data_IF_664790846995
#
_entry.id   IF_664790846995
#
_cell.length_a   1.000
_cell.length_b   1.000
_cell.length_c   1.000
_cell.angle_alpha   90.00
_cell.angle_beta   90.00
_cell.angle_gamma   90.00
#
_symmetry.space_group_name_H-M   'P 1'
#
loop_
_entity.id
_entity.type
_entity.pdbx_description
1 polymer ?
#
# COMPACT_ATOMS: atom_id res chain seq x y z
N UNK A 1 -32.76 -18.08 -3.30
CA UNK A 1 -32.22 -17.85 -3.30
C UNK A 1 -31.15 -17.28 -4.19
N UNK A 2 -30.82 -15.88 -4.61
CA UNK A 2 -30.09 -15.93 -5.76
C UNK A 2 -28.51 -16.19 -6.16
N UNK A 3 -28.17 -16.52 -7.36
CA UNK A 3 -26.27 -17.15 -7.05
C UNK A 3 -25.59 -16.01 -6.70
N UNK A 4 -26.04 -14.37 -6.44
CA UNK A 4 -25.17 -13.79 -5.73
C UNK A 4 -25.53 -14.19 -4.06
N UNK A 5 -26.55 -14.41 -3.68
CA UNK A 5 -26.32 -14.73 -2.34
C UNK A 5 -26.09 -16.04 -1.79
N UNK A 6 -26.04 -16.98 -3.13
CA UNK A 6 -25.13 -18.07 -2.53
C UNK A 6 -23.60 -18.16 -2.39
N UNK A 7 -23.27 -17.35 -3.28
CA UNK A 7 -21.54 -16.15 -3.62
C UNK A 7 -21.22 -16.01 -2.02
N UNK A 8 -22.00 -15.15 -1.75
CA UNK A 8 -21.79 -13.83 -0.70
C UNK A 8 -21.55 -15.42 0.75
N UNK A 9 -22.80 -16.52 0.61
CA UNK A 9 -23.43 -17.58 1.91
C UNK A 9 -21.35 -17.90 1.77
N UNK A 10 -20.72 -18.09 0.73
CA UNK A 10 -19.44 -18.93 0.23
C UNK A 10 -18.74 -18.32 0.94
N UNK A 11 -18.60 -16.94 0.71
CA UNK A 11 -17.52 -16.10 1.17
C UNK A 11 -17.20 -16.07 2.19
N UNK A 12 -18.78 -16.22 3.43
CA UNK A 12 -18.40 -15.95 4.79
C UNK A 12 -18.85 -16.89 5.10
N UNK A 13 -18.91 -18.34 4.66
CA UNK A 13 -19.29 -19.65 5.45
C UNK A 13 -18.00 -20.02 6.38
N UNK A 14 -16.79 -19.43 6.74
CA UNK A 14 -15.84 -19.71 7.46
C UNK A 14 -14.90 -20.78 7.04
N UNK A 15 -15.32 -21.57 5.38
CA UNK A 15 -14.53 -22.34 4.83
C UNK A 15 -13.26 -21.76 3.79
N UNK A 16 -12.37 -21.31 4.05
CA UNK A 16 -11.67 -21.02 3.21
C UNK A 16 -11.23 -21.03 1.61
N UNK A 17 -11.74 -22.08 1.70
CA UNK A 17 -11.68 -23.16 0.20
C UNK A 17 -13.08 -22.37 -0.55
N UNK A 18 -14.14 -22.74 -0.08
CA UNK A 18 -15.18 -22.14 -0.39
C UNK A 18 -15.28 -20.83 -0.69
N UNK A 19 -15.03 -19.76 0.40
CA UNK A 19 -14.37 -18.06 0.11
C UNK A 19 -13.61 -17.54 -0.92
N UNK A 20 -12.68 -18.32 -1.12
CA UNK A 20 -11.76 -18.51 -2.45
C UNK A 20 -12.10 -18.94 -3.21
N UNK A 21 -13.01 -19.37 -3.83
CA UNK A 21 -13.72 -19.84 -5.04
C UNK A 21 -14.92 -19.07 -5.30
N UNK A 22 -15.08 -17.92 -4.00
CA UNK A 22 -16.34 -17.28 -4.87
C UNK A 22 -15.58 -15.88 -5.15
N UNK A 23 -14.54 -15.52 -4.60
CA UNK A 23 -13.56 -14.37 -4.72
C UNK A 23 -13.99 -14.25 -6.63
N UNK A 24 -13.51 -14.84 -7.37
CA UNK A 24 -13.23 -14.78 -8.87
C UNK A 24 -15.35 -13.94 -9.48
N UNK A 25 -16.01 -15.09 -8.76
CA UNK A 25 -17.59 -14.87 -9.33
C UNK A 25 -18.03 -13.58 -8.55
N UNK A 26 -17.30 -13.15 -7.69
CA UNK A 26 -17.95 -12.04 -7.12
C UNK A 26 -17.31 -11.01 -7.81
N UNK A 27 -16.15 -11.05 -8.32
CA UNK A 27 -15.40 -9.80 -9.22
C UNK A 27 -16.49 -9.61 -10.26
N UNK A 28 -16.89 -10.98 -11.06
CA UNK A 28 -17.56 -11.21 -12.41
C UNK A 28 -18.80 -10.44 -12.21
N UNK A 29 -19.63 -10.32 -11.22
CA UNK A 29 -20.60 -9.72 -11.14
C UNK A 29 -20.65 -8.61 -10.94
N UNK A 30 -19.10 -7.80 -10.75
CA UNK A 30 -19.27 -6.19 -10.76
C UNK A 30 -19.81 -5.30 -9.85
N UNK A 31 -20.46 -4.33 -10.29
CA UNK A 31 -21.06 -3.18 -9.31
C UNK A 31 -22.68 -3.79 -8.43
N UNK A 32 -23.10 -5.15 -9.13
CA UNK A 32 -24.19 -5.22 -8.67
C UNK A 32 -23.48 -6.48 -7.40
N UNK A 33 -22.73 -6.52 -7.10
CA UNK A 33 -22.14 -7.00 -5.50
C UNK A 33 -21.74 -5.80 -4.60
N UNK A 34 -20.95 -4.73 -5.27
CA UNK A 34 -20.65 -4.10 -4.68
C UNK A 34 -21.62 -3.38 -3.31
N UNK A 35 -22.49 -3.36 -3.09
CA UNK A 35 -23.34 -2.92 -1.87
C UNK A 35 -23.19 -4.07 -0.79
N UNK A 36 -23.30 -4.97 -1.46
CA UNK A 36 -23.45 -6.42 -0.15
C UNK A 36 -21.83 -6.68 0.28
N UNK A 37 -21.02 -6.13 -0.27
CA UNK A 37 -19.39 -6.37 -0.12
C UNK A 37 -19.05 -5.72 0.77
N UNK A 38 -19.57 -4.13 0.74
CA UNK A 38 -19.29 -2.66 1.17
C UNK A 38 -20.02 -2.74 2.85
N UNK A 39 -20.96 -3.85 2.58
CA UNK A 39 -21.93 -3.96 3.93
C UNK A 39 -20.86 -5.05 5.07
N UNK A 40 -20.41 -5.64 4.10
CA UNK A 40 -19.21 -6.89 5.19
C UNK A 40 -18.21 -6.22 5.38
N UNK A 41 -17.57 -5.17 5.05
CA UNK A 41 -16.75 -3.89 4.96
C UNK A 41 -16.63 -3.52 6.89
N UNK A 42 -18.29 -3.68 7.07
CA UNK A 42 -18.68 -3.00 8.31
C UNK A 42 -18.79 -3.79 9.49
N UNK A 43 -18.64 -5.29 9.11
CA UNK A 43 -18.95 -6.66 10.23
C UNK A 43 -18.19 -6.43 10.87
N UNK A 44 -18.41 -6.80 12.57
CA UNK A 44 -17.50 -7.07 13.71
C UNK A 44 -16.42 -8.31 13.38
N UNK A 45 -16.73 -8.94 12.55
CA UNK A 45 -16.06 -10.56 12.09
C UNK A 45 -15.30 -10.11 10.74
N UNK A 46 -13.61 -10.41 11.72
CA UNK A 46 -12.93 -9.72 10.70
C UNK A 46 -12.00 -10.66 9.60
N UNK A 47 -13.40 -12.24 9.28
CA UNK A 47 -12.93 -12.83 8.21
C UNK A 47 -13.91 -12.31 7.10
N UNK A 48 -14.50 -11.64 7.75
CA UNK A 48 -15.95 -11.01 6.77
C UNK A 48 -15.40 -9.39 5.90
N UNK A 49 -14.76 -8.90 7.00
CA UNK A 49 -14.20 -7.53 6.32
C UNK A 49 -12.97 -8.10 5.89
N UNK A 50 -12.23 -9.08 5.62
CA UNK A 50 -10.72 -9.28 4.93
C UNK A 50 -11.17 -9.59 3.65
N UNK A 51 -12.17 -11.03 3.56
CA UNK A 51 -12.83 -11.31 2.37
C UNK A 51 -13.64 -10.09 1.32
N UNK A 52 -14.27 -9.63 2.33
CA UNK A 52 -14.61 -7.98 1.39
C UNK A 52 -13.70 -7.45 0.71
N UNK A 53 -12.74 -7.05 1.29
CA UNK A 53 -11.29 -5.77 1.06
C UNK A 53 -10.76 -7.16 -0.28
N UNK A 54 -10.33 -8.28 -0.12
CA UNK A 54 -9.83 -9.02 -0.60
C UNK A 54 -10.40 -9.23 -2.07
N UNK A 55 -11.83 -9.46 -2.12
CA UNK A 55 -12.93 -9.54 -3.43
C UNK A 55 -12.57 -7.89 -4.26
N UNK A 56 -12.75 -6.80 -3.18
CA UNK A 56 -12.99 -5.59 -3.98
C UNK A 56 -11.48 -5.21 -4.31
N UNK A 57 -11.10 -5.46 -3.57
CA UNK A 57 -9.07 -5.29 -4.60
C UNK A 57 -8.89 -6.17 -5.67
N UNK A 58 -9.73 -7.14 -6.25
CA UNK A 58 -9.39 -7.66 -7.30
C UNK A 58 -10.51 -7.01 -8.44
N UNK A 59 -11.55 -6.04 -7.93
CA UNK A 59 -12.08 -5.54 -8.85
C UNK A 59 -11.60 -4.58 -9.72
N UNK A 60 -11.50 -4.43 -10.70
CA UNK A 60 -11.33 -3.36 -11.56
C UNK A 60 -12.05 -2.11 -11.44
N UNK A 61 -13.43 -2.02 -10.92
CA UNK A 61 -14.55 -1.08 -10.94
C UNK A 61 -14.39 -0.82 -9.16
N UNK A 62 -13.70 -1.17 -8.22
CA UNK A 62 -13.13 -1.01 -6.79
C UNK A 62 -12.79 0.70 -7.13
N UNK A 63 -13.37 1.36 -5.94
CA UNK A 63 -12.82 2.53 -5.52
C UNK A 63 -12.09 2.89 -4.15
N UNK A 64 -10.91 3.25 -4.56
CA UNK A 64 -9.89 3.96 -3.62
C UNK A 64 -9.91 4.01 -2.20
N UNK A 65 -11.88 4.83 -2.25
CA UNK A 65 -12.06 5.61 -1.58
C UNK A 65 -12.98 4.46 -0.52
N UNK A 66 -13.45 3.44 -1.07
CA UNK A 66 -13.58 1.73 -0.14
C UNK A 66 -12.52 1.42 0.46
N UNK A 67 -11.65 1.06 0.29
CA UNK A 67 -10.25 0.71 0.69
C UNK A 67 -9.46 1.28 1.72
N UNK A 68 -9.33 2.76 1.55
CA UNK A 68 -8.77 3.80 2.69
C UNK A 68 -9.15 3.39 4.36
N UNK A 69 -10.24 3.70 4.23
CA UNK A 69 -10.53 3.55 6.03
C UNK A 69 -9.90 1.90 6.35
N UNK A 70 -9.21 1.40 5.94
CA UNK A 70 -8.87 -0.25 6.26
C UNK A 70 -7.81 -0.11 6.63
N UNK A 71 -6.85 1.03 6.08
CA UNK A 71 -5.62 1.20 6.37
C UNK A 71 -5.55 1.06 8.24
N UNK A 72 -6.24 1.51 8.57
CA UNK A 72 -6.65 1.92 10.44
C UNK A 72 -7.36 0.82 10.55
N UNK A 73 -7.16 -0.33 10.04
CA UNK A 73 -8.46 -1.57 11.05
C UNK A 73 -7.10 -1.80 12.11
N UNK A 74 -8.33 -2.05 13.39
CA UNK A 74 -7.37 -2.60 14.36
C UNK A 74 -6.92 -4.02 14.20
N UNK A 75 -7.03 -4.54 12.96
CA UNK A 75 -6.32 -6.49 12.61
C UNK A 75 -5.13 -6.08 11.72
N UNK A 76 -3.94 -6.73 11.79
CA UNK A 76 -2.94 -6.00 10.82
C UNK A 76 -3.29 -6.72 9.68
N UNK A 77 -4.16 -8.14 9.40
CA UNK A 77 -4.47 -8.72 8.29
C UNK A 77 -5.11 -8.12 7.32
N UNK A 78 -6.41 -7.01 7.97
CA UNK A 78 -7.29 -6.17 7.14
C UNK A 78 -6.18 -5.52 6.52
N UNK A 79 -5.27 -4.88 7.35
CA UNK A 79 -4.81 -3.44 7.12
C UNK A 79 -4.03 -4.04 5.75
N UNK A 80 -3.82 -5.08 5.91
CA UNK A 80 -2.54 -5.84 4.20
C UNK A 80 -3.49 -5.88 3.33
N UNK A 81 -4.76 -5.98 3.64
CA UNK A 81 -5.27 -6.38 2.60
C UNK A 81 -6.17 -5.24 1.83
N UNK A 82 -5.95 -3.98 2.52
CA UNK A 82 -6.43 -2.56 2.40
C UNK A 82 -5.12 -2.32 1.46
N UNK A 83 -3.99 -2.43 2.11
CA UNK A 83 -2.73 -1.78 1.53
C UNK A 83 -2.33 -2.62 0.30
N UNK A 84 -2.66 -4.52 -0.02
CA UNK A 84 -2.90 -4.70 -0.88
C UNK A 84 -3.61 -3.97 -2.16
N UNK A 85 -4.51 -3.83 -1.98
CA UNK A 85 -5.66 -3.35 -2.76
C UNK A 85 -5.56 -1.68 -2.81
N UNK A 86 -5.11 -1.24 -2.29
CA UNK A 86 -4.12 0.07 -2.83
C UNK A 86 -3.18 0.29 -3.71
N UNK A 87 -2.64 -0.97 -3.82
CA UNK A 87 -1.49 -1.20 -5.42
C UNK A 87 -1.94 -1.56 -6.26
N UNK A 88 -3.38 -2.00 -6.48
CA UNK A 88 -3.39 -2.09 -7.59
C UNK A 88 -5.16 -1.08 -8.05
N UNK A 89 -5.09 -0.17 -7.11
CA UNK A 89 -5.87 1.09 -7.54
C UNK A 89 -5.27 2.25 -6.70
N UNK A 90 -3.85 2.60 -8.28
CA UNK A 90 -3.26 3.92 -7.50
C UNK A 90 -3.76 5.32 -7.97
N UNK A 91 -3.77 6.05 -6.75
CA UNK A 91 -5.09 7.08 -6.75
C UNK A 91 -4.25 8.18 -5.80
N UNK A 92 -4.44 9.32 -5.91
CA UNK A 92 -3.89 10.40 -5.36
C UNK A 92 -4.00 10.42 -4.02
N UNK A 93 -5.72 10.17 -3.66
CA UNK A 93 -6.35 10.73 -2.36
C UNK A 93 -5.38 9.69 -1.46
N UNK A 94 -4.86 8.57 -1.69
CA UNK A 94 -4.28 7.30 -0.83
C UNK A 94 -2.77 8.10 0.02
N UNK A 95 -2.09 8.87 -1.05
CA UNK A 95 -0.99 9.27 -1.25
C UNK A 95 -1.09 9.55 0.92
N UNK A 96 -2.06 10.79 1.69
CA UNK A 96 -1.29 10.70 2.94
C UNK A 96 -1.62 9.46 3.76
N UNK A 97 -2.66 8.68 3.72
CA UNK A 97 -3.01 7.93 4.22
C UNK A 97 -1.79 6.71 4.33
N UNK A 98 -1.26 6.42 3.37
CA UNK A 98 -0.49 5.33 3.01
C UNK A 98 1.17 6.19 2.89
N UNK A 99 1.05 7.37 3.30
CA UNK A 99 2.06 7.88 4.34
C UNK A 99 2.65 7.39 5.67
N UNK A 100 1.18 8.16 5.93
CA UNK A 100 1.25 7.70 7.58
C UNK A 100 1.29 5.88 7.71
N UNK A 101 0.90 4.63 6.69
CA UNK A 101 1.40 3.42 7.14
C UNK A 101 2.29 3.33 6.94
N UNK A 102 3.61 4.28 6.40
CA UNK A 102 5.07 3.78 6.78
C UNK A 102 5.48 2.90 7.52
N UNK A 103 4.71 3.97 8.82
CA UNK A 103 5.11 3.92 10.62
C UNK A 103 4.46 2.69 10.94
N UNK A 104 3.56 2.12 10.13
CA UNK A 104 2.64 0.51 10.94
C UNK A 104 3.93 0.02 11.70
N UNK A 105 2.83 -0.72 12.56
CA UNK A 105 3.68 -1.71 13.34
C UNK A 105 3.92 -2.55 12.85
N UNK A 106 2.90 -3.26 12.09
CA UNK A 106 2.76 -4.29 10.83
C UNK A 106 3.93 -4.42 10.35
N UNK A 107 4.89 -4.74 9.24
CA UNK A 107 6.38 -5.27 8.51
C UNK A 107 5.97 -5.05 7.21
N UNK A 108 4.48 -5.77 7.15
CA UNK A 108 3.97 -6.30 5.76
C UNK A 108 2.72 -4.85 5.19
N UNK A 109 2.39 -4.67 6.35
CA UNK A 109 1.21 -3.11 6.09
C UNK A 109 2.55 -1.96 5.80
N UNK A 110 3.40 -1.48 6.13
CA UNK A 110 4.25 -0.63 6.29
C UNK A 110 5.41 -1.01 4.28
N UNK A 111 5.30 -2.02 3.66
CA UNK A 111 6.42 -2.51 3.21
C UNK A 111 4.98 -2.29 2.17
N UNK A 112 3.52 -2.91 2.00
CA UNK A 112 2.90 -2.65 0.79
C UNK A 112 2.65 -1.66 0.63
N UNK A 113 2.16 -0.48 1.93
CA UNK A 113 2.25 1.33 1.91
C UNK A 113 3.17 1.86 1.10
N UNK A 114 4.22 1.09 1.11
CA UNK A 114 5.53 1.56 0.33
C UNK A 114 5.05 1.57 -1.39
N UNK A 115 4.98 0.34 -1.35
CA UNK A 115 4.52 -0.19 -2.95
C UNK A 115 3.42 0.37 -3.55
N UNK A 116 2.36 0.66 -2.84
CA UNK A 116 1.19 1.61 -3.09
C UNK A 116 1.43 3.29 -3.50
N UNK A 117 2.83 4.00 -2.70
CA UNK A 117 2.99 5.05 -3.04
C UNK A 117 3.93 4.90 -4.24
N UNK A 118 4.56 4.12 -4.65
CA UNK A 118 5.60 3.68 -6.37
C UNK A 118 4.57 3.50 -7.11
N UNK A 119 3.26 3.00 -6.94
CA UNK A 119 2.42 2.41 -7.94
C UNK A 119 2.17 4.15 -8.39
N UNK A 120 1.58 4.83 -7.33
CA UNK A 120 1.56 6.33 -7.69
C UNK A 120 2.29 7.10 -7.83
N UNK A 121 3.15 6.89 -7.80
CA UNK A 121 4.50 7.78 -8.41
C UNK A 121 4.82 9.20 -8.05
N UNK A 122 5.36 9.72 -9.16
CA UNK A 122 5.58 11.24 -8.72
C UNK A 122 4.67 11.96 -8.24
N UNK A 123 3.19 12.12 -7.84
CA UNK A 123 2.45 12.98 -7.09
C UNK A 123 2.80 12.75 -5.41
N UNK A 124 3.60 11.32 -5.09
CA UNK A 124 3.93 11.04 -4.29
C UNK A 124 5.14 11.53 -3.21
N UNK A 125 6.00 12.07 -4.45
CA UNK A 125 7.32 12.61 -3.90
C UNK A 125 7.63 13.50 -3.10
N UNK A 126 6.68 14.83 -3.21
CA UNK A 126 6.61 15.63 -2.12
C UNK A 126 6.13 15.62 -0.71
N UNK A 127 4.95 14.37 -0.53
CA UNK A 127 4.67 13.81 0.85
C UNK A 127 5.77 12.93 1.19
N UNK A 128 6.68 12.30 0.77
CA UNK A 128 7.74 11.12 0.85
C UNK A 128 9.44 12.38 0.91
N UNK A 129 9.08 13.45 0.51
CA UNK A 129 9.79 14.06 0.86
C UNK A 129 10.31 14.99 2.43
N UNK A 130 9.03 15.35 2.76
CA UNK A 130 8.56 15.74 3.70
C UNK A 130 8.36 14.74 4.76
N UNK A 131 8.70 13.37 4.98
CA UNK A 131 8.72 12.08 5.71
C UNK A 131 9.42 13.13 6.94
N UNK A 132 8.83 12.63 8.36
CA UNK A 132 9.49 13.18 9.41
C UNK A 132 10.80 12.57 9.54
N UNK A 133 12.00 13.20 9.98
CA UNK A 133 13.37 12.88 10.36
C UNK A 133 13.82 11.92 11.69
N UNK A 134 12.61 12.31 12.60
CA UNK A 134 12.45 11.62 13.94
C UNK A 134 11.34 10.54 13.72
N UNK A 135 11.07 10.06 12.40
CA UNK A 135 10.14 8.92 12.36
C UNK A 135 11.05 7.44 12.21
N UNK A 136 10.30 5.97 13.00
CA UNK A 136 10.92 5.11 12.99
C UNK A 136 12.13 4.57 11.85
N UNK A 137 13.12 4.30 12.41
CA UNK A 137 14.11 4.01 11.47
C UNK A 137 13.82 3.52 9.64
N UNK A 138 12.49 1.87 10.43
CA UNK A 138 12.05 1.75 9.43
C UNK A 138 11.34 2.07 8.05
N UNK A 139 10.60 3.06 8.70
CA UNK A 139 9.48 4.10 8.15
C UNK A 139 10.08 5.33 7.17
N UNK A 140 11.04 5.61 7.85
CA UNK A 140 12.39 6.47 6.89
C UNK A 140 13.01 6.00 5.75
N UNK A 141 12.96 4.51 5.79
CA UNK A 141 14.04 3.97 5.35
C UNK A 141 12.55 3.41 4.00
N UNK A 142 11.65 3.23 4.40
CA UNK A 142 10.56 2.87 3.42
C UNK A 142 10.17 3.68 2.33
N UNK A 143 9.96 5.43 3.35
CA UNK A 143 10.32 6.54 2.69
C UNK A 143 11.31 6.84 1.63
N UNK A 144 12.62 6.57 1.80
CA UNK A 144 13.17 6.69 1.29
C UNK A 144 13.82 6.16 -0.16
N UNK A 145 13.20 5.12 0.02
CA UNK A 145 13.24 3.65 -0.72
C UNK A 145 12.00 3.71 -1.54
N UNK A 146 10.78 4.28 -1.32
CA UNK A 146 9.91 4.85 -2.54
C UNK A 146 10.18 5.74 -3.51
N UNK A 147 11.10 6.73 -2.94
CA UNK A 147 11.48 7.99 -3.53
C UNK A 147 12.74 7.31 -4.36
N UNK A 148 13.54 6.60 -4.10
CA UNK A 148 14.81 5.61 -5.24
C UNK A 148 13.62 5.14 -5.71
N UNK A 149 12.94 4.28 -5.74
CA UNK A 149 12.04 3.64 -6.67
C UNK A 149 10.80 4.40 -7.55
N UNK A 150 10.71 5.44 -7.18
CA UNK A 150 10.37 6.51 -8.30
C UNK A 150 10.87 7.38 -9.45
N UNK A 151 11.98 7.47 -8.55
CA UNK A 151 13.19 7.91 -9.48
C UNK A 151 12.94 9.43 -10.17
N UNK A 152 12.20 10.09 -9.27
CA UNK A 152 12.02 11.55 -9.88
C UNK A 152 13.16 12.44 -9.21
N UNK A 153 13.64 13.52 -10.11
CA UNK A 153 14.73 14.35 -10.07
C UNK A 153 14.25 15.22 -8.84
N UNK A 154 13.39 15.59 -8.49
CA UNK A 154 12.82 16.05 -7.26
C UNK A 154 12.74 15.77 -6.18
N UNK A 155 13.51 14.85 -5.82
CA UNK A 155 13.78 13.65 -4.63
C UNK A 155 15.69 13.66 -4.19
N UNK A 156 16.32 14.32 -5.59
CA UNK A 156 17.83 14.18 -5.20
C UNK A 156 18.26 15.15 -3.94
N UNK A 157 17.94 16.26 -3.51
CA UNK A 157 18.22 16.76 -2.61
C UNK A 157 17.92 15.74 -1.21
N UNK A 158 16.93 15.46 -1.28
CA UNK A 158 16.68 14.29 -0.26
C UNK A 158 17.30 13.09 0.39
N UNK A 159 17.53 12.46 -1.12
CA UNK A 159 18.94 11.29 -1.62
C UNK A 159 19.97 11.84 -0.94
N UNK A 160 20.53 12.97 -1.31
CA UNK A 160 21.96 13.10 -1.19
C UNK A 160 21.91 13.63 0.95
N UNK A 161 20.92 14.33 1.38
CA UNK A 161 21.14 14.48 2.91
C UNK A 161 20.81 12.95 3.43
N UNK A 162 20.47 11.93 2.54
CA UNK A 162 20.48 10.63 3.37
C UNK A 162 21.58 10.28 3.15
N UNK A 163 21.89 10.36 1.88
CA UNK A 163 23.61 9.94 2.26
C UNK A 163 24.53 10.30 2.44
N UNK A 164 24.21 11.15 3.27
CA UNK A 164 25.23 11.91 4.41
C UNK A 164 25.01 11.50 5.49
N UNK A 165 23.97 10.70 5.85
CA UNK A 165 23.56 10.19 7.69
C UNK A 165 24.56 8.62 7.84
N UNK A 166 24.44 8.63 8.55
CA UNK A 166 25.28 7.49 9.76
C UNK A 166 24.97 6.36 9.38
N UNK A 167 23.20 6.01 8.64
CA UNK A 167 22.80 5.13 8.11
C UNK A 167 22.87 4.56 7.07
N UNK A 168 23.76 2.82 7.49
CA UNK A 168 23.98 2.31 5.99
C UNK A 168 23.20 1.58 4.92
N UNK A 169 21.64 1.81 5.94
CA UNK A 169 20.59 1.64 5.07
C UNK A 169 20.04 2.65 4.50
N UNK A 170 20.25 3.72 5.01
CA UNK A 170 19.98 5.01 3.98
C UNK A 170 20.67 4.82 3.23
N UNK A 171 22.10 5.41 3.67
CA UNK A 171 23.39 5.26 2.44
C UNK A 171 23.19 4.20 1.38
N UNK A 172 22.47 3.18 1.66
CA UNK A 172 21.91 2.36 0.34
C UNK A 172 21.40 2.52 -0.32
N UNK A 173 20.55 3.19 -0.07
CA UNK A 173 19.01 3.18 -0.79
C UNK A 173 18.75 5.02 -1.25
N UNK A 174 19.55 5.64 -0.83
CA UNK A 174 19.91 7.17 -1.25
C UNK A 174 21.31 7.04 -2.64
N UNK A 175 21.99 6.13 -2.16
CA UNK A 175 22.95 6.13 -3.55
C UNK A 175 22.08 4.86 -4.48
N UNK A 176 21.66 4.07 -4.44
CA UNK A 176 20.47 3.30 -5.36
C UNK A 176 19.49 4.73 -6.65
N UNK A 177 19.15 5.46 -5.56
CA UNK A 177 18.40 6.40 -6.10
C UNK A 177 19.21 7.36 -6.82
N UNK A 178 20.37 7.97 -6.45
CA UNK A 178 21.05 9.10 -7.25
C UNK A 178 22.02 7.98 -8.74
N UNK A 179 22.18 7.02 -8.25
CA UNK A 179 22.31 5.80 -9.74
C UNK A 179 21.39 5.92 -10.67
N UNK A 180 20.25 5.55 -10.20
CA UNK A 180 18.84 5.60 -11.05
C UNK A 180 18.90 6.81 -11.88
N UNK A 181 18.84 7.74 -11.35
CA UNK A 181 18.83 9.29 -11.57
C UNK A 181 20.09 9.44 -12.67
N UNK A 182 20.99 8.71 -12.70
CA UNK A 182 22.37 8.89 -13.76
C UNK A 182 23.24 9.66 -12.87
N UNK A 183 22.63 9.76 -11.49
CA UNK A 183 24.56 10.62 -10.77
C UNK A 183 25.40 9.08 -10.37
N UNK A 184 26.29 8.87 -10.77
CA UNK A 184 27.30 7.93 -10.15
C UNK A 184 28.19 8.75 -9.40
N UNK A 185 27.77 8.10 -8.18
CA UNK A 185 28.37 8.61 -6.80
C UNK A 185 29.69 8.55 -6.49
N UNK A 186 30.31 7.89 -7.78
CA UNK A 186 31.81 7.92 -7.53
C UNK A 186 32.67 8.74 -7.67
N UNK A 187 32.02 9.97 -8.16
CA UNK A 187 32.75 11.38 -8.59
C UNK A 187 32.42 12.57 -7.16
N UNK A 188 31.16 11.70 -5.86
CA UNK A 188 31.13 12.79 -5.60
C UNK A 188 31.45 12.38 -3.59
N UNK A 189 31.97 11.08 -3.90
CA UNK A 189 33.01 10.70 -2.50
C UNK A 189 34.23 11.88 -2.28
N UNK A 190 34.23 12.79 -1.49
CA UNK A 190 35.62 13.31 -0.92
C UNK A 190 36.40 12.20 -0.58
N UNK A 191 38.06 12.45 -1.30
CA UNK A 191 38.59 12.14 -0.78
C UNK A 191 39.35 11.59 1.05
#
# INVERSE_FOLDING_TARGET
MSLLDELLADLTSGDETRAENAVPALVEFGEDAFPALRDLLNSEDVDQRWWALRTLAQSPHARTEWLLPFLNDPTPEVRQAAALGLCGHPDETAIRPLVQALSDADTLVSDLARSALVEIGKPAVPYLMAFPTDAPPRARINALRALAEIGDYAAIPTLMAAFEEDSAMLQHWAEAGLERLGLNMVYLKPE
#
